data_IF_160904018195
#
_entry.id   IF_160904018195
#
_cell.length_a   1.000
_cell.length_b   1.000
_cell.length_c   1.000
_cell.angle_alpha   90.00
_cell.angle_beta   90.00
_cell.angle_gamma   90.00
#
_symmetry.space_group_name_H-M   'P 1'
#
loop_
_entity.id
_entity.type
_entity.pdbx_description
1 polymer ?
#
# COMPACT_ATOMS: atom_id res chain seq x y z
N UNK A 1 -7.35 -20.60 -6.21
CA UNK A 1 -7.49 -19.43 -6.09
C UNK A 1 -8.06 -18.52 -7.44
N UNK A 2 -9.11 -17.93 -7.43
CA UNK A 2 -9.37 -17.19 -8.77
C UNK A 2 -9.32 -15.87 -9.19
N UNK A 3 -8.89 -15.23 -10.06
CA UNK A 3 -9.51 -13.96 -10.10
C UNK A 3 -10.53 -13.84 -10.76
N UNK A 4 -11.61 -12.74 -9.82
CA UNK A 4 -13.06 -12.47 -10.59
C UNK A 4 -13.45 -10.66 -10.17
N UNK A 5 -14.22 -10.93 -10.78
CA UNK A 5 -15.05 -9.72 -10.05
C UNK A 5 -15.61 -9.47 -8.42
N UNK A 6 -14.88 -8.32 -7.70
CA UNK A 6 -15.26 -7.97 -6.21
C UNK A 6 -16.27 -7.82 -5.97
N UNK A 7 -16.71 -7.33 -4.88
CA UNK A 7 -17.81 -6.41 -4.25
C UNK A 7 -17.08 -5.24 -4.15
N UNK A 8 -18.25 -3.94 -3.85
CA UNK A 8 -17.64 -2.49 -3.51
C UNK A 8 -17.68 -2.61 -2.14
N UNK A 9 -16.96 -2.56 -1.44
CA UNK A 9 -17.03 -2.28 0.06
C UNK A 9 -16.88 -0.75 0.94
N UNK A 10 -18.21 -0.51 1.59
CA UNK A 10 -18.14 1.04 1.67
C UNK A 10 -17.38 1.35 3.13
N UNK A 11 -15.82 1.27 2.26
CA UNK A 11 -14.82 1.81 3.25
C UNK A 11 -14.06 3.04 2.60
N UNK A 12 -13.74 3.67 3.50
CA UNK A 12 -12.40 4.50 3.55
C UNK A 12 -11.04 4.19 3.19
N UNK A 13 -10.72 4.20 2.12
CA UNK A 13 -8.96 4.32 2.21
C UNK A 13 -8.04 4.73 3.36
N UNK A 14 -7.24 4.14 3.42
CA UNK A 14 -6.28 4.93 4.93
C UNK A 14 -7.44 4.51 6.55
N UNK A 15 -8.55 4.19 6.62
CA UNK A 15 -9.44 4.31 7.96
C UNK A 15 -8.42 2.65 8.57
N UNK A 16 -8.63 2.75 9.92
CA UNK A 16 -8.08 1.50 10.21
C UNK A 16 -8.96 0.33 10.18
N UNK A 17 -10.16 0.37 9.14
CA UNK A 17 -10.92 -0.73 9.20
C UNK A 17 -10.40 -1.29 7.63
N UNK A 18 -9.72 -0.20 6.88
CA UNK A 18 -9.33 -0.53 5.32
C UNK A 18 -7.88 -1.38 5.83
N UNK A 19 -6.71 -0.68 6.70
CA UNK A 19 -6.07 -1.25 7.42
C UNK A 19 -5.78 -3.06 7.74
N UNK A 20 -7.22 -2.95 8.86
CA UNK A 20 -7.62 -4.57 9.09
C UNK A 20 -7.63 -5.42 7.98
N UNK A 21 -8.65 -5.13 7.16
CA UNK A 21 -9.01 -5.64 5.68
C UNK A 21 -7.43 -5.80 4.89
N UNK A 22 -7.45 -5.21 4.25
CA UNK A 22 -5.93 -5.09 3.34
C UNK A 22 -4.63 -5.98 4.22
N UNK A 23 -4.42 -6.11 5.79
CA UNK A 23 -3.76 -7.04 6.31
C UNK A 23 -4.12 -8.40 5.80
N UNK A 24 -5.41 -8.86 5.66
CA UNK A 24 -5.83 -9.98 5.05
C UNK A 24 -6.05 -10.32 3.95
N UNK A 25 -5.38 -9.58 3.09
CA UNK A 25 -6.07 -9.65 1.34
C UNK A 25 -4.53 -9.31 0.92
N UNK A 26 -4.77 -9.97 -0.65
CA UNK A 26 -3.53 -9.63 -2.17
C UNK A 26 -4.36 -9.05 -2.63
N UNK A 27 -3.75 -7.33 -2.20
CA UNK A 27 -3.62 -6.23 -2.26
C UNK A 27 -3.32 -5.62 -3.74
N UNK A 28 -3.87 -5.39 -4.93
CA UNK A 28 -3.13 -4.71 -6.04
C UNK A 28 -1.59 -4.04 -5.82
N UNK A 29 -1.56 -3.23 -4.78
CA UNK A 29 -0.87 -2.59 -5.07
C UNK A 29 0.39 -3.02 -4.29
N UNK A 30 0.08 -4.29 -3.73
CA UNK A 30 1.43 -5.38 -3.19
C UNK A 30 1.86 -6.42 -4.21
N UNK A 31 0.74 -6.37 -5.68
CA UNK A 31 1.17 -7.30 -6.71
C UNK A 31 2.38 -6.91 -7.33
N UNK A 32 2.87 -5.69 -7.11
CA UNK A 32 4.16 -5.66 -7.88
C UNK A 32 5.36 -6.25 -6.66
N UNK A 33 5.31 -6.45 -5.64
CA UNK A 33 6.30 -6.60 -4.71
C UNK A 33 5.89 -8.20 -4.94
N UNK A 34 4.82 -8.74 -4.70
CA UNK A 34 4.65 -10.23 -4.88
C UNK A 34 5.31 -10.52 -6.20
N UNK A 35 5.24 -9.82 -7.32
CA UNK A 35 6.47 -10.58 -8.47
C UNK A 35 7.65 -10.40 -8.71
N UNK A 36 8.08 -9.76 -7.64
CA UNK A 36 9.60 -9.14 -7.71
C UNK A 36 9.73 -7.89 -8.58
N UNK A 37 8.80 -7.18 -8.62
CA UNK A 37 9.14 -6.01 -9.57
C UNK A 37 8.66 -4.80 -9.01
N UNK A 38 8.04 -4.96 -7.59
CA UNK A 38 8.68 -3.36 -7.18
C UNK A 38 9.70 -3.12 -7.02
N UNK A 39 9.64 -1.65 -6.85
CA UNK A 39 11.06 -0.29 -6.72
C UNK A 39 11.21 -0.35 -5.27
N UNK A 40 10.28 -0.85 -4.03
CA UNK A 40 10.23 -0.54 -3.06
C UNK A 40 9.84 -1.02 -1.83
N UNK A 41 9.36 -2.62 -2.47
CA UNK A 41 9.37 -3.49 -1.73
C UNK A 41 9.53 -4.94 -2.51
N UNK A 42 11.00 -5.34 -1.37
CA UNK A 42 10.91 -6.90 -1.87
C UNK A 42 10.01 -7.82 -1.57
N UNK A 43 9.96 -9.48 -2.54
CA UNK A 43 8.81 -10.33 -2.28
C UNK A 43 9.13 -10.89 -1.11
N UNK A 44 10.33 -10.64 -0.24
CA UNK A 44 10.69 -11.65 0.77
C UNK A 44 9.87 -10.40 1.99
N UNK A 45 10.14 -9.26 1.90
CA UNK A 45 9.79 -8.46 3.10
C UNK A 45 8.04 -8.83 2.96
N UNK A 46 7.42 -8.34 1.44
CA UNK A 46 5.90 -8.96 1.68
C UNK A 46 5.49 -10.31 2.31
N UNK A 47 6.18 -11.28 2.19
CA UNK A 47 6.36 -12.07 2.96
C UNK A 47 6.10 -12.17 4.40
N UNK A 48 7.47 -11.51 4.41
CA UNK A 48 7.52 -11.59 6.20
C UNK A 48 6.18 -10.77 6.52
N UNK A 49 5.78 -9.57 6.03
CA UNK A 49 4.76 -8.84 6.19
C UNK A 49 3.52 -9.45 6.59
N UNK A 50 3.07 -10.20 5.61
CA UNK A 50 1.87 -11.14 5.92
C UNK A 50 2.08 -12.12 6.56
N UNK A 51 3.44 -12.67 7.01
CA UNK A 51 3.46 -13.84 7.85
C UNK A 51 3.45 -13.61 9.28
N UNK A 52 3.98 -12.35 9.59
CA UNK A 52 3.91 -11.79 10.63
C UNK A 52 3.19 -10.81 11.23
N UNK A 53 2.60 -9.49 10.90
CA UNK A 53 1.40 -8.64 10.48
C UNK A 53 1.92 -7.70 11.02
N UNK A 54 3.75 -7.53 11.23
CA UNK A 54 4.15 -6.71 11.01
C UNK A 54 5.23 -5.78 10.29
N UNK A 55 4.20 -4.31 9.87
CA UNK A 55 4.52 -3.52 9.07
C UNK A 55 5.97 -2.55 9.34
N UNK A 56 6.37 -1.96 8.85
CA UNK A 56 7.25 -1.31 8.86
C UNK A 56 6.42 0.02 9.42
N UNK A 57 7.77 0.87 10.82
CA UNK A 57 6.67 2.31 10.81
C UNK A 57 7.23 3.13 9.76
N UNK A 58 6.19 3.91 9.43
CA UNK A 58 6.55 4.87 8.33
C UNK A 58 6.83 6.29 9.17
N UNK A 59 7.97 6.65 8.47
CA UNK A 59 8.59 7.65 9.43
C UNK A 59 7.91 9.28 9.00
N UNK A 60 8.46 10.25 10.11
CA UNK A 60 7.28 11.57 9.46
C UNK A 60 7.64 12.28 8.15
N UNK A 61 8.82 11.58 7.56
CA UNK A 61 9.19 12.49 6.16
C UNK A 61 8.14 11.50 5.02
N UNK A 62 8.56 10.07 5.45
CA UNK A 62 7.55 9.24 4.23
C UNK A 62 5.74 9.51 4.56
N UNK A 63 5.19 10.02 5.45
CA UNK A 63 3.89 9.96 5.82
C UNK A 63 3.48 11.70 4.85
N UNK A 64 4.46 12.27 5.12
CA UNK A 64 4.38 13.91 4.19
C UNK A 64 4.52 13.58 2.63
N UNK A 65 5.23 12.47 2.38
CA UNK A 65 5.25 12.37 0.87
C UNK A 65 3.74 11.71 0.33
N UNK A 66 3.30 10.49 0.93
CA UNK A 66 2.00 10.24 1.50
C UNK A 66 0.85 10.92 0.87
N UNK A 67 1.08 11.85 2.01
CA UNK A 67 0.23 13.42 2.05
C UNK A 67 0.38 14.13 0.57
N UNK A 68 1.36 14.29 0.63
CA UNK A 68 1.31 15.13 -0.88
C UNK A 68 0.84 14.36 -2.32
N UNK A 69 1.33 13.00 -2.11
CA UNK A 69 0.74 11.77 -3.16
C UNK A 69 -0.63 12.44 -2.92
N UNK A 70 -1.62 11.88 -2.01
CA UNK A 70 -3.07 12.10 -1.80
C UNK A 70 -3.44 13.05 -2.17
N UNK A 71 -2.75 14.41 -2.06
CA UNK A 71 -3.22 15.94 -2.48
C UNK A 71 -3.36 16.18 -4.10
N UNK A 72 -2.22 15.91 -4.24
CA UNK A 72 -1.64 15.48 -5.61
C UNK A 72 -2.98 14.90 -6.64
N UNK A 73 -3.34 13.46 -6.05
CA UNK A 73 -4.57 12.43 -6.61
C UNK A 73 -5.86 13.00 -6.67
N UNK A 74 -6.13 14.19 -5.51
CA UNK A 74 -7.05 14.19 -5.43
C UNK A 74 -7.25 16.04 -6.19
N UNK A 75 -6.37 16.03 -6.54
CA UNK A 75 -6.26 17.67 -7.63
C UNK A 75 -5.91 16.95 -8.97
N UNK A 76 -5.63 15.78 -9.12
CA UNK A 76 -5.58 15.38 -10.36
C UNK A 76 -6.80 14.67 -11.79
N UNK A 77 -8.21 14.07 -9.98
CA UNK A 77 -9.21 13.84 -10.57
C UNK A 77 -10.28 14.29 -11.29
N UNK A 78 -10.40 15.53 -11.24
CA UNK A 78 -11.21 16.64 -12.16
C UNK A 78 -10.70 16.98 -13.78
N UNK A 79 -9.16 16.55 -13.61
CA UNK A 79 -8.62 16.59 -14.70
C UNK A 79 -8.85 15.51 -16.04
N UNK A 80 -8.75 14.66 -14.74
CA UNK A 80 -8.94 12.99 -15.27
C UNK A 80 -10.21 12.74 -16.03
N UNK A 81 -11.26 13.36 -15.51
CA UNK A 81 -12.76 13.43 -15.34
C UNK A 81 -13.08 14.28 -16.71
N UNK A 82 -12.73 15.31 -17.01
CA UNK A 82 -12.20 16.05 -17.70
C UNK A 82 -11.80 15.13 -19.48
N UNK A 83 -11.24 14.58 -19.16
CA UNK A 83 -10.26 13.40 -20.67
C UNK A 83 -11.16 12.28 -20.79
N UNK A 84 -11.51 11.98 -19.22
CA UNK A 84 -12.32 10.69 -19.59
C UNK A 84 -14.05 10.87 -19.93
N UNK A 85 -14.29 12.24 -20.03
CA UNK A 85 -16.30 12.42 -19.84
C UNK A 85 -16.81 11.60 -19.06
N UNK A 86 -16.36 11.67 -17.84
CA UNK A 86 -17.09 11.08 -17.02
C UNK A 86 -16.73 11.32 -15.39
N UNK A 87 -17.37 10.90 -14.24
CA UNK A 87 -16.68 11.46 -13.00
C UNK A 87 -16.44 10.13 -12.38
N UNK A 88 -15.25 9.88 -11.74
CA UNK A 88 -14.76 8.90 -10.91
C UNK A 88 -14.60 9.10 -9.47
N UNK A 89 -14.97 7.79 -8.46
CA UNK A 89 -15.32 7.64 -7.28
C UNK A 89 -14.11 6.72 -6.50
N UNK A 90 -13.65 7.16 -5.43
CA UNK A 90 -12.52 6.23 -5.55
C UNK A 90 -13.40 5.30 -3.97
N UNK A 91 -12.87 3.82 -5.22
CA UNK A 91 -13.73 2.89 -4.45
C UNK A 91 -12.69 1.03 -3.99
N UNK A 92 -13.04 1.02 -2.94
CA UNK A 92 -12.42 -0.37 -2.70
C UNK A 92 -12.79 -1.75 -2.88
N UNK A 93 -12.55 -2.72 -3.78
CA UNK A 93 -12.77 -4.05 -4.08
C UNK A 93 -12.67 -4.92 -3.10
N UNK A 94 -13.41 -5.58 -2.73
CA UNK A 94 -12.68 -7.42 -2.19
C UNK A 94 -13.10 -8.15 -2.89
N UNK A 95 -12.74 -9.06 -2.62
CA UNK A 95 -12.98 -10.40 -3.24
C UNK A 95 -12.60 -11.69 -1.94
N UNK A 96 -13.54 -11.30 -0.91
CA UNK A 96 -13.18 -12.03 0.16
C UNK A 96 -12.89 -13.65 0.02
N UNK A 97 -14.16 -14.48 -1.34
CA UNK A 97 -14.53 -15.69 -1.47
C UNK A 97 -12.46 -16.25 -1.75
N UNK A 98 -11.98 -15.50 -2.45
CA UNK A 98 -10.37 -15.86 -3.08
C UNK A 98 -9.30 -14.77 -2.64
N UNK A 99 -9.86 -14.16 -1.42
CA UNK A 99 -9.05 -13.09 -0.53
C UNK A 99 -7.95 -12.28 -1.45
N UNK A 100 -8.86 -11.82 -2.19
CA UNK A 100 -8.29 -10.62 -3.01
C UNK A 100 -9.00 -8.95 -3.05
N UNK A 101 -7.73 -8.37 -2.91
CA UNK A 101 -8.28 -6.75 -2.40
C UNK A 101 -7.92 -5.73 -3.90
N UNK A 102 -8.48 -4.73 -3.73
CA UNK A 102 -8.29 -3.68 -5.05
C UNK A 102 -8.27 -2.37 -4.55
N UNK A 103 -8.00 -1.12 -3.65
CA UNK A 103 -8.49 0.19 -3.72
C UNK A 103 -7.92 0.70 -5.23
N UNK A 104 -8.82 1.62 -5.96
CA UNK A 104 -8.70 2.21 -6.95
C UNK A 104 -9.16 3.92 -6.42
N UNK A 105 -8.08 4.74 -6.88
CA UNK A 105 -8.15 5.81 -7.05
C UNK A 105 -9.53 6.68 -7.90
N UNK A 106 -9.88 5.91 -8.28
CA UNK A 106 -12.03 6.14 -9.32
C UNK A 106 -12.40 5.04 -10.02
N UNK A 107 -13.06 4.83 -9.91
CA UNK A 107 -14.33 3.84 -10.55
C UNK A 107 -15.55 4.85 -11.02
N UNK A 108 -15.22 5.11 -12.52
CA UNK A 108 -16.81 5.81 -12.84
C UNK A 108 -17.93 4.58 -12.45
N UNK A 109 -19.01 5.49 -12.82
CA UNK A 109 -20.38 4.86 -12.22
C UNK A 109 -20.62 3.42 -12.60
N UNK A 110 -20.48 2.94 -14.15
CA UNK A 110 -20.46 2.13 -14.79
C UNK A 110 -19.64 1.04 -14.62
N UNK A 111 -18.77 1.40 -13.91
CA UNK A 111 -17.66 0.17 -13.59
C UNK A 111 -16.68 -0.16 -14.70
N UNK A 112 -16.72 0.42 -16.08
CA UNK A 112 -16.08 0.26 -17.29
C UNK A 112 -14.94 1.27 -17.17
N UNK A 113 -14.65 2.57 -16.73
CA UNK A 113 -13.75 3.05 -16.47
C UNK A 113 -13.51 3.50 -15.15
N UNK A 114 -11.97 2.91 -14.99
CA UNK A 114 -10.86 3.57 -13.94
C UNK A 114 -9.54 4.22 -14.13
N UNK A 115 -8.96 4.88 -12.61
CA UNK A 115 -8.47 6.09 -12.53
C UNK A 115 -7.87 5.46 -11.93
N UNK A 116 -5.79 5.81 -12.26
CA UNK A 116 -4.99 5.45 -11.30
C UNK A 116 -4.16 6.14 -11.53
N UNK A 117 -3.44 7.14 -10.36
CA UNK A 117 -2.89 8.02 -10.04
C UNK A 117 -1.20 7.55 -10.00
N UNK A 118 0.05 8.31 -9.94
CA UNK A 118 1.24 8.13 -9.85
C UNK A 118 1.56 9.62 -9.44
N UNK A 119 2.30 9.93 -8.41
CA UNK A 119 3.51 11.08 -8.73
C UNK A 119 4.36 11.37 -9.30
N UNK A 120 3.94 12.08 -10.68
CA UNK A 120 4.42 12.36 -11.69
C UNK A 120 6.43 12.76 -11.96
N UNK A 121 7.62 11.51 -11.84
CA UNK A 121 8.56 11.55 -11.65
C UNK A 121 9.37 11.78 -13.47
N UNK A 122 10.45 12.42 -13.43
CA UNK A 122 10.76 12.69 -15.07
C UNK A 122 10.78 11.45 -15.67
N UNK A 123 10.96 10.57 -14.85
CA UNK A 123 11.26 8.63 -15.52
C UNK A 123 9.68 8.30 -15.91
N UNK A 124 8.69 8.68 -15.41
CA UNK A 124 7.08 8.31 -15.41
C UNK A 124 7.02 8.90 -16.88
N UNK A 125 7.05 10.53 -16.77
CA UNK A 125 6.93 11.55 -17.69
C UNK A 125 7.38 10.58 -18.87
N UNK A 126 8.32 10.54 -18.83
CA UNK A 126 9.00 9.63 -20.21
C UNK A 126 8.23 8.44 -21.01
N UNK A 127 7.96 7.07 -19.97
CA UNK A 127 7.37 6.62 -20.33
C UNK A 127 5.85 6.16 -20.13
N UNK A 128 5.34 7.31 -19.78
CA UNK A 128 3.49 8.00 -20.66
C UNK A 128 3.90 8.70 -21.72
N UNK A 129 4.52 9.46 -22.00
CA UNK A 129 5.18 10.01 -23.75
C UNK A 129 5.16 9.05 -24.67
N UNK A 130 6.10 7.71 -24.15
CA UNK A 130 6.70 6.78 -24.87
C UNK A 130 5.45 5.86 -25.26
N UNK A 131 4.30 5.84 -24.44
CA UNK A 131 2.92 4.91 -24.44
C UNK A 131 3.24 3.69 -23.98
N UNK A 132 4.52 3.40 -23.03
CA UNK A 132 4.69 2.19 -22.01
C UNK A 132 5.11 2.52 -21.00
N UNK A 133 4.21 1.61 -20.20
CA UNK A 133 4.67 1.80 -18.35
C UNK A 133 5.29 0.87 -17.95
N UNK A 134 6.30 0.78 -16.95
CA UNK A 134 6.97 -0.24 -16.46
C UNK A 134 6.24 -1.35 -15.56
N UNK A 135 6.49 -2.67 -15.70
CA UNK A 135 6.00 -3.97 -15.20
C UNK A 135 5.08 -3.65 -13.76
N UNK A 136 5.88 -2.80 -13.26
CA UNK A 136 5.03 -2.53 -12.16
C UNK A 136 4.02 -1.91 -12.02
N UNK A 137 3.92 -0.98 -12.60
CA UNK A 137 2.68 -0.32 -12.85
C UNK A 137 1.78 -0.99 -13.60
N UNK A 138 2.10 -1.93 -14.21
CA UNK A 138 0.80 -3.05 -15.31
C UNK A 138 0.29 -4.05 -14.49
N UNK A 139 1.14 -4.88 -13.29
CA UNK A 139 0.68 -6.05 -12.54
C UNK A 139 -0.24 -5.60 -11.38
N UNK A 140 -0.50 -4.16 -11.04
CA UNK A 140 -1.33 -3.65 -10.29
C UNK A 140 -2.62 -3.44 -10.58
N UNK A 141 -2.36 -2.70 -12.28
CA UNK A 141 -3.65 -2.55 -12.96
C UNK A 141 -4.47 -3.85 -13.45
N UNK A 142 -3.54 -4.84 -13.50
CA UNK A 142 -3.92 -5.99 -14.17
C UNK A 142 -5.16 -6.54 -12.76
N UNK A 143 -4.43 -6.62 -11.44
CA UNK A 143 -5.56 -7.21 -10.32
C UNK A 143 -6.37 -5.95 -10.38
N UNK A 144 -6.11 -4.53 -10.52
CA UNK A 144 -7.55 -3.52 -10.64
C UNK A 144 -8.60 -4.51 -11.80
N UNK A 145 -8.13 -4.40 -12.79
CA UNK A 145 -8.81 -5.12 -13.61
C UNK A 145 -9.42 -6.15 -13.53
N UNK A 146 -9.18 -7.05 -12.80
CA UNK A 146 -10.02 -8.13 -12.63
C UNK A 146 -10.59 -8.20 -11.91
N UNK A 147 -10.66 -7.27 -10.68
CA UNK A 147 -11.32 -7.05 -9.61
C UNK A 147 -12.47 -6.20 -9.96
N UNK A 148 -12.24 -4.77 -10.43
CA UNK A 148 -13.00 -3.77 -11.09
C UNK A 148 -14.19 -4.59 -11.87
N UNK A 149 -13.56 -4.92 -13.60
CA UNK A 149 -14.09 -5.39 -14.59
C UNK A 149 -14.16 -3.97 -15.46
N UNK A 150 -13.39 -3.08 -15.29
CA UNK A 150 -13.29 -2.20 -15.99
C UNK A 150 -12.57 -2.85 -17.36
N UNK A 151 -12.92 -1.97 -18.28
CA UNK A 151 -12.42 -2.25 -19.43
C UNK A 151 -10.91 -1.83 -20.07
N UNK A 152 -10.76 -0.12 -19.37
CA UNK A 152 -9.66 0.67 -19.18
C UNK A 152 -9.52 1.11 -18.36
N UNK A 153 -7.96 1.88 -18.15
CA UNK A 153 -7.56 2.28 -16.78
C UNK A 153 -7.11 3.82 -17.53
N UNK A 154 -7.51 5.17 -17.12
CA UNK A 154 -6.48 6.23 -17.28
C UNK A 154 -5.73 6.02 -16.28
N UNK A 155 -4.46 5.87 -16.56
CA UNK A 155 -3.39 6.17 -15.69
C UNK A 155 -2.88 7.37 -15.79
N UNK A 156 -2.21 8.07 -15.10
CA UNK A 156 -1.93 9.38 -14.70
C UNK A 156 -0.53 9.75 -13.78
N UNK A 157 0.23 10.58 -14.27
CA UNK A 157 0.78 10.71 -13.65
C UNK A 157 0.91 12.64 -13.42
N UNK A 158 0.80 13.09 -12.27
CA UNK A 158 0.87 14.49 -12.20
C UNK A 158 1.09 14.93 -10.57
N UNK A 159 1.78 16.22 -10.38
CA UNK A 159 1.98 16.63 -9.11
C UNK A 159 0.26 17.12 -8.26
N UNK A 160 -0.33 17.35 -9.10
CA UNK A 160 -1.80 17.75 -9.21
C UNK A 160 -2.04 19.24 -9.57
N UNK A 161 -0.91 19.34 -10.65
CA UNK A 161 -1.21 20.74 -11.65
C UNK A 161 -1.42 20.26 -12.83
N UNK A 162 -2.24 21.33 -13.41
CA UNK A 162 -2.44 20.81 -15.08
C UNK A 162 -1.29 21.24 -15.91
N UNK A 163 -0.08 21.40 -15.84
CA UNK A 163 0.91 22.03 -15.82
C UNK A 163 1.74 20.50 -16.44
N UNK A 164 1.74 20.33 -14.74
CA UNK A 164 2.67 18.90 -14.91
C UNK A 164 1.44 17.86 -15.00
N UNK A 165 0.62 17.24 -15.87
CA UNK A 165 -0.32 16.07 -16.06
C UNK A 165 -0.05 15.52 -17.58
N UNK A 166 0.42 14.14 -17.11
CA UNK A 166 0.62 13.21 -18.15
C UNK A 166 -0.56 12.42 -18.00
N UNK A 167 -1.33 11.60 -19.20
CA UNK A 167 -1.84 10.63 -19.31
C UNK A 167 -1.66 9.17 -20.27
N UNK A 168 -1.56 8.07 -19.85
CA UNK A 168 -1.97 6.93 -20.61
C UNK A 168 -3.26 6.14 -20.84
N UNK A 169 -3.91 6.16 -21.83
CA UNK A 169 -4.95 5.01 -21.30
C UNK A 169 -4.30 3.52 -21.81
N UNK A 170 -4.88 2.83 -20.44
CA UNK A 170 -3.94 1.34 -20.26
C UNK A 170 -5.65 0.12 -20.82
N UNK A 171 -5.46 -0.65 -21.80
CA UNK A 171 -6.37 -1.29 -22.00
C UNK A 171 -6.25 -2.68 -21.37
N UNK A 172 -7.84 -2.86 -21.15
CA UNK A 172 -8.12 -4.32 -20.33
C UNK A 172 -7.08 -5.84 -21.15
N UNK A 173 -6.03 -6.57 -20.42
CA UNK A 173 -5.71 -7.53 -21.12
C UNK A 173 -6.07 -8.72 -20.24
N UNK A 174 -6.92 -9.78 -20.51
CA UNK A 174 -6.96 -10.54 -19.85
C UNK A 174 -6.04 -12.12 -19.96
N UNK A 175 -5.24 -11.89 -20.93
CA UNK A 175 -4.18 -12.93 -20.88
C UNK A 175 -3.00 -12.73 -19.83
N UNK A 176 -3.04 -11.62 -18.93
CA UNK A 176 -1.91 -11.71 -17.66
C UNK A 176 -2.86 -11.42 -16.80
N UNK A 177 -3.71 -12.02 -16.56
CA UNK A 177 -4.62 -12.45 -15.53
C UNK A 177 -4.09 -13.70 -15.21
N UNK A 178 -3.85 -14.83 -15.75
CA UNK A 178 -3.64 -16.20 -15.67
C UNK A 178 -2.27 -15.90 -15.06
N UNK A 179 -0.96 -15.47 -15.52
CA UNK A 179 0.41 -15.47 -14.89
C UNK A 179 0.27 -14.94 -13.46
N UNK A 180 -0.68 -13.54 -13.34
CA UNK A 180 -0.58 -12.91 -11.82
C UNK A 180 -1.51 -13.99 -11.24
N UNK A 181 -2.40 -14.83 -11.56
CA UNK A 181 -3.01 -15.85 -10.35
C UNK A 181 -2.08 -17.02 -10.27
N UNK A 182 -1.38 -17.32 -10.74
CA UNK A 182 -0.54 -17.97 -11.02
C UNK A 182 0.55 -17.55 -9.88
N UNK A 183 1.37 -16.25 -9.93
CA UNK A 183 2.06 -15.74 -9.00
C UNK A 183 1.54 -15.47 -7.90
N UNK A 184 0.37 -15.43 -7.46
CA UNK A 184 -0.37 -14.97 -5.96
C UNK A 184 -0.70 -16.51 -5.38
N UNK A 185 -0.94 -17.26 -6.33
CA UNK A 185 -0.81 -18.92 -5.64
C UNK A 185 0.68 -19.61 -5.23
N UNK A 186 1.51 -19.16 -6.11
CA UNK A 186 2.61 -19.31 -5.74
C UNK A 186 3.07 -18.94 -4.45
N UNK A 187 2.67 -17.70 -4.02
CA UNK A 187 3.19 -16.78 -2.85
C UNK A 187 2.48 -17.39 -1.79
N UNK A 188 1.02 -17.58 -2.04
CA UNK A 188 0.24 -18.44 -0.84
C UNK A 188 0.70 -19.72 -0.36
N UNK A 189 1.20 -20.35 -1.28
CA UNK A 189 2.23 -21.70 -0.91
C UNK A 189 3.61 -21.00 0.06
N UNK A 190 4.57 -20.23 -0.47
CA UNK A 190 5.27 -19.66 0.54
C UNK A 190 5.24 -19.07 1.58
N UNK A 191 3.84 -18.48 1.36
CA UNK A 191 3.53 -17.78 2.92
C UNK A 191 3.14 -18.52 4.09
N UNK A 192 2.38 -20.35 3.42
CA UNK A 192 2.24 -21.04 4.52
C UNK A 192 3.47 -21.92 4.63
N UNK A 193 4.39 -21.92 4.47
CA UNK A 193 5.17 -22.56 4.54
C UNK A 193 6.67 -21.64 5.20
N UNK A 194 6.02 -19.99 5.43
CA UNK A 194 7.26 -19.49 5.89
C UNK A 194 7.23 -19.24 7.45
N UNK A 195 8.60 -19.90 7.70
CA UNK A 195 9.39 -19.54 9.08
C UNK A 195 10.19 -18.14 8.90
N UNK A 196 9.19 -17.40 10.38
CA UNK A 196 10.47 -16.27 10.46
C UNK A 196 11.81 -16.50 10.72
N UNK A 197 12.82 -15.93 10.49
CA UNK A 197 14.13 -16.10 10.65
C UNK A 197 14.06 -15.60 12.02
N UNK A 198 14.83 -16.29 12.96
CA UNK A 198 14.40 -16.11 14.39
C UNK A 198 15.58 -14.27 14.21
N UNK A 199 15.37 -13.82 15.02
CA UNK A 199 15.97 -12.51 15.19
C UNK A 199 17.24 -12.29 15.59
N UNK A 200 18.39 -12.19 14.18
CA UNK A 200 19.75 -12.27 15.24
C UNK A 200 19.54 -11.17 15.90
N UNK A 201 20.64 -12.02 17.18
CA UNK A 201 20.71 -11.43 18.76
C UNK A 201 21.37 -10.07 18.53
N UNK A 202 21.54 -9.38 18.87
CA UNK A 202 21.94 -8.12 18.68
C UNK A 202 23.74 -8.23 18.37
N UNK A 203 24.42 -8.40 16.95
CA UNK A 203 25.87 -7.90 17.13
C UNK A 203 26.48 -7.32 18.20
N UNK A 204 26.80 -8.18 19.11
CA UNK A 204 27.95 -7.17 20.05
C UNK A 204 28.96 -6.11 19.33
N UNK A 205 28.66 -5.26 18.80
CA UNK A 205 29.31 -4.32 18.44
C UNK A 205 30.34 -4.06 19.74
N UNK A 206 31.79 -4.11 20.46
CA UNK A 206 32.50 -4.38 21.25
C UNK A 206 32.68 -3.12 21.40
N UNK A 207 31.94 -2.33 22.28
CA UNK A 207 31.89 -1.24 23.22
C UNK A 207 31.08 -0.70 24.05
N UNK A 208 31.76 -1.16 25.59
CA UNK A 208 30.25 -0.68 26.01
C UNK A 208 30.68 0.56 26.26
N UNK A 209 29.32 1.40 26.20
CA UNK A 209 29.09 2.75 26.28
C UNK A 209 29.36 3.64 27.42
N UNK A 210 30.03 4.35 28.07
CA UNK A 210 30.72 4.57 29.28
C UNK A 210 28.91 5.44 29.79
N UNK A 211 28.03 5.59 29.73
CA UNK A 211 27.05 6.21 29.87
C UNK A 211 25.88 5.50 29.27
N UNK A 212 24.71 4.83 30.18
CA UNK A 212 23.20 4.42 29.96
C UNK A 212 22.95 5.65 29.26
N UNK A 213 21.96 5.03 27.68
CA UNK A 213 21.72 6.87 27.33
C UNK A 213 20.12 6.48 27.93
N UNK A 214 19.50 7.63 28.77
CA UNK A 214 18.55 8.07 29.21
C UNK A 214 17.19 7.89 28.55
N UNK A 215 16.58 6.10 29.44
CA UNK A 215 15.32 6.03 28.63
C UNK A 215 14.38 6.92 29.03
N UNK A 216 13.68 7.59 27.52
CA UNK A 216 12.67 8.10 27.43
C UNK A 216 11.89 7.38 26.96
N UNK A 217 10.79 7.18 28.18
CA UNK A 217 9.44 6.39 28.28
C UNK A 217 8.35 7.71 27.27
N UNK A 218 7.62 7.28 26.40
CA UNK A 218 7.05 8.48 26.00
C UNK A 218 5.44 7.62 25.99
N UNK A 219 5.03 8.20 27.39
CA UNK A 219 3.39 7.74 27.52
C UNK A 219 2.31 8.70 26.59
N UNK A 220 2.09 8.31 25.69
CA UNK A 220 1.08 8.61 25.14
C UNK A 220 -0.29 8.81 25.95
N UNK A 221 -1.22 9.47 26.69
CA UNK A 221 -2.14 9.40 27.02
C UNK A 221 -1.83 11.05 28.81
N UNK A 222 -3.49 11.20 28.62
CA UNK A 222 -3.52 12.34 29.83
C UNK A 222 -3.29 11.58 31.48
N UNK A 223 -2.30 11.69 31.80
CA UNK A 223 -2.56 11.11 33.20
C UNK A 223 -2.69 12.31 34.10
N UNK A 224 -4.11 12.51 34.99
CA UNK A 224 -4.60 13.10 35.80
C UNK A 224 -3.05 13.28 36.36
N UNK A 225 -3.05 14.55 37.27
CA UNK A 225 -1.89 14.88 38.40
C UNK A 225 -1.79 14.57 39.35
N UNK A 226 -2.73 13.50 39.96
CA UNK A 226 -3.21 12.76 40.99
C UNK A 226 -2.41 11.81 41.27
N UNK A 227 -2.41 11.14 39.79
CA UNK A 227 -1.47 9.88 39.88
C UNK A 227 -0.12 9.70 39.40
N UNK A 228 0.42 11.01 39.25
CA UNK A 228 1.66 10.90 38.98
C UNK A 228 3.15 10.56 39.95
N UNK A 229 2.62 10.90 41.05
CA UNK A 229 3.61 9.69 42.03
C UNK A 229 3.30 8.64 41.77
N UNK A 230 2.22 8.16 41.71
CA UNK A 230 2.12 6.51 42.16
C UNK A 230 2.76 5.83 40.77
N UNK A 231 2.40 6.14 39.27
CA UNK A 231 2.73 5.90 37.93
C UNK A 231 4.45 5.84 38.27
N UNK A 232 5.36 7.22 38.30
CA UNK A 232 6.52 7.22 38.96
C UNK A 232 7.05 5.95 39.85
N UNK A 233 6.20 5.73 40.44
CA UNK A 233 6.46 4.33 41.83
C UNK A 233 6.58 3.00 41.20
N UNK A 234 5.45 3.29 40.65
CA UNK A 234 5.70 1.93 39.45
C UNK A 234 6.54 1.72 38.59
N UNK A 235 7.01 2.74 37.64
CA UNK A 235 7.68 2.62 36.87
C UNK A 235 9.34 2.70 37.60
N UNK A 236 9.42 3.03 37.98
CA UNK A 236 10.64 2.65 39.24
C UNK A 236 10.66 0.77 39.59
N UNK A 237 9.83 0.79 39.70
CA UNK A 237 9.64 -1.06 40.91
C UNK A 237 9.77 -1.62 39.14
N UNK A 238 9.08 -0.98 37.98
CA UNK A 238 9.30 -2.24 36.99
C UNK A 238 11.06 -1.76 36.23
N UNK A 239 11.78 -1.23 36.16
CA UNK A 239 12.88 -0.86 36.24
C UNK A 239 14.21 -1.49 36.91
N UNK A 240 13.71 -1.63 38.22
CA UNK A 240 14.54 -2.31 38.74
C UNK A 240 14.39 -3.79 39.36
N UNK A 241 13.46 -4.67 38.19
CA UNK A 241 13.31 -5.73 37.80
C UNK A 241 13.63 -6.33 36.64
N UNK A 242 14.38 -5.19 36.00
CA UNK A 242 15.09 -5.57 34.47
C UNK A 242 16.72 -5.75 35.11
#
# INVERSE_FOLDING_TARGET
MKLQQGKIVNMVQGSPEWDALRAKRFTASEAPAMAGKSKYQSRNDLLRQKATGIVPEVSSHQQRIFDDGHRAEAAARPLAEKIAGDEFFPVVMDDEENGFMASMDGLNMMGDIGFEHKWLSADLAAQIDAGQLEEHYRIQMDQQFALSGAERILFVGSDGTEENFKYLWVERDESRFKPLLAAWEQFAKDLAEYVPAEPEAPKAEGKAPDALPALSVRVTGMVEASNLKEFEASARATLASI
#
